data_IF_398195075094
#
_entry.id   IF_398195075094
#
_cell.length_a   1.000
_cell.length_b   1.000
_cell.length_c   1.000
_cell.angle_alpha   90.00
_cell.angle_beta   90.00
_cell.angle_gamma   90.00
#
_symmetry.space_group_name_H-M   'P 1'
#
loop_
_entity.id
_entity.type
_entity.pdbx_description
1 polymer ?
#
# COMPACT_ATOMS: atom_id res chain seq x y z
N UNK A 1 -0.58 -2.86 -17.05
CA UNK A 1 -0.18 -3.14 -16.23
C UNK A 1 0.42 -2.70 -14.51
N UNK A 2 0.21 -2.83 -13.36
CA UNK A 2 1.37 -2.53 -12.66
C UNK A 2 2.04 -4.04 -11.91
N UNK A 3 3.35 -3.27 -11.66
CA UNK A 3 4.05 -3.97 -11.32
C UNK A 3 5.14 -3.46 -10.34
N UNK A 4 4.84 -4.21 -9.23
CA UNK A 4 5.61 -3.68 -8.14
C UNK A 4 7.30 -4.03 -7.69
N UNK A 5 8.36 -3.68 -7.68
CA UNK A 5 9.40 -3.84 -7.60
C UNK A 5 10.11 -4.19 -5.71
N UNK A 6 10.80 -5.11 -6.04
CA UNK A 6 11.04 -5.60 -4.66
C UNK A 6 10.24 -5.78 -4.15
N UNK A 7 8.70 -6.33 -3.57
CA UNK A 7 7.70 -6.53 -2.99
C UNK A 7 8.22 -7.34 -1.70
N UNK A 8 7.25 -7.41 -0.45
CA UNK A 8 8.01 -7.66 0.85
C UNK A 8 6.59 -8.67 0.89
N UNK A 9 5.45 -7.89 0.92
CA UNK A 9 3.98 -8.28 1.43
C UNK A 9 3.06 -7.94 0.57
N UNK A 10 1.99 -8.48 0.69
CA UNK A 10 0.77 -8.29 -0.07
C UNK A 10 -0.65 -8.64 0.40
N UNK A 11 -1.87 -7.67 0.82
CA UNK A 11 -2.72 -8.45 1.24
C UNK A 11 -4.06 -7.54 -0.23
N UNK A 12 -4.35 -8.88 -0.10
CA UNK A 12 -5.65 -8.62 -1.42
C UNK A 12 -7.27 -8.98 -1.22
N UNK A 13 -7.98 -8.51 -1.07
CA UNK A 13 -9.48 -8.74 -0.32
C UNK A 13 -10.61 -7.51 0.03
N UNK A 14 -11.09 -7.92 1.33
CA UNK A 14 -11.70 -7.07 1.71
C UNK A 14 -11.02 -5.94 2.77
N UNK A 15 -11.76 -4.48 2.36
CA UNK A 15 -12.99 -4.60 2.56
C UNK A 15 -13.68 -4.06 0.64
N UNK A 16 -14.52 -4.54 0.91
CA UNK A 16 -15.10 -3.42 -0.50
C UNK A 16 -15.95 -2.20 -0.10
N UNK A 17 -16.25 -1.67 -1.01
CA UNK A 17 -16.60 0.20 -0.70
C UNK A 17 -17.65 -0.21 0.55
N UNK A 18 -18.67 -0.77 0.49
CA UNK A 18 -19.35 -0.79 1.14
C UNK A 18 -19.28 -0.79 2.88
N UNK A 19 -18.02 -1.40 2.94
CA UNK A 19 -17.13 -1.82 4.47
C UNK A 19 -16.13 -0.49 4.66
N UNK A 20 -15.50 0.02 3.56
CA UNK A 20 -14.58 0.44 3.89
C UNK A 20 -14.47 1.42 4.50
N UNK A 21 -15.82 1.69 5.30
CA UNK A 21 -15.19 2.89 6.49
C UNK A 21 -14.48 2.12 7.67
N UNK A 22 -14.73 1.02 7.74
CA UNK A 22 -14.18 -0.13 8.57
C UNK A 22 -12.40 -0.47 8.64
N UNK A 23 -11.99 -0.05 7.62
CA UNK A 23 -10.68 0.15 6.99
C UNK A 23 -9.87 0.87 8.34
N UNK A 24 -8.73 0.74 9.39
CA UNK A 24 -8.21 1.16 10.30
C UNK A 24 -7.61 2.25 9.68
N UNK A 25 -7.37 2.74 8.70
CA UNK A 25 -6.35 3.87 7.82
C UNK A 25 -8.12 4.87 7.41
N UNK A 26 -9.37 4.59 7.37
CA UNK A 26 -10.24 5.52 7.08
C UNK A 26 -10.30 6.59 7.64
N UNK A 27 -10.03 6.79 8.40
CA UNK A 27 -9.85 7.56 9.53
C UNK A 27 -8.82 8.94 9.16
N UNK A 28 -7.76 8.18 8.97
CA UNK A 28 -6.65 9.21 8.16
C UNK A 28 -6.52 9.64 6.99
N UNK A 29 -8.23 9.39 6.01
CA UNK A 29 -8.21 10.00 4.95
C UNK A 29 -8.26 8.86 3.39
N UNK A 30 -8.18 7.73 4.26
CA UNK A 30 -8.27 6.58 3.25
C UNK A 30 -9.41 6.85 2.74
N UNK A 31 -9.61 6.40 1.40
CA UNK A 31 -11.09 6.15 0.84
C UNK A 31 -11.11 5.09 -0.40
N UNK A 32 -12.12 4.76 -1.02
CA UNK A 32 -12.42 3.71 -1.90
C UNK A 32 -12.46 4.68 -3.06
N UNK A 33 -11.92 3.87 -4.45
CA UNK A 33 -11.57 4.56 -5.36
C UNK A 33 -10.79 5.30 -5.63
N UNK A 34 -9.48 5.08 -5.20
CA UNK A 34 -8.19 5.72 -4.53
C UNK A 34 -6.93 5.06 -4.51
N UNK A 35 -5.54 5.50 -4.94
CA UNK A 35 -4.74 5.03 -4.79
C UNK A 35 -3.54 5.78 -3.32
N UNK A 36 -3.15 4.91 -2.58
CA UNK A 36 -2.48 5.91 -1.57
C UNK A 36 -1.18 5.55 -1.16
N UNK A 37 0.25 6.16 -0.73
CA UNK A 37 1.23 5.73 0.27
C UNK A 37 1.00 6.06 1.27
N UNK A 38 1.45 5.06 1.86
CA UNK A 38 0.99 5.56 3.82
C UNK A 38 2.32 6.29 4.44
N UNK A 39 2.53 7.01 5.29
CA UNK A 39 4.01 7.46 5.47
C UNK A 39 3.58 7.30 6.97
N UNK A 40 5.03 6.40 7.65
CA UNK A 40 4.98 5.81 8.88
C UNK A 40 4.52 4.70 8.81
N UNK A 41 3.92 4.21 7.98
CA UNK A 41 3.51 2.74 8.31
C UNK A 41 3.90 1.68 9.14
N UNK A 42 2.85 1.48 10.23
CA UNK A 42 2.44 0.65 11.30
C UNK A 42 2.86 -0.78 10.80
N UNK A 43 2.25 -0.81 9.76
CA UNK A 43 2.32 -2.69 9.01
C UNK A 43 3.92 -2.42 8.63
N UNK A 44 4.52 -1.74 7.84
CA UNK A 44 6.14 -1.78 7.51
C UNK A 44 6.61 -1.79 8.96
N UNK A 45 6.39 -1.20 10.22
CA UNK A 45 7.32 -1.10 11.61
C UNK A 45 6.81 -2.97 11.75
N UNK A 46 5.80 -3.26 11.83
CA UNK A 46 5.50 -5.06 12.35
C UNK A 46 5.94 -5.36 11.52
N UNK A 47 6.21 -5.74 10.03
CA UNK A 47 7.15 -6.41 9.43
C UNK A 47 8.61 -6.54 9.82
N UNK A 48 9.57 -5.39 9.94
CA UNK A 48 10.62 -4.87 10.52
C UNK A 48 10.87 -6.03 11.81
N UNK A 49 10.07 -5.51 12.88
CA UNK A 49 10.21 -6.24 14.03
C UNK A 49 10.08 -7.49 14.37
N UNK A 50 9.28 -8.17 13.04
CA UNK A 50 8.69 -9.72 12.73
C UNK A 50 10.19 -10.08 12.81
N UNK A 51 11.09 -9.29 11.38
CA UNK A 51 12.39 -9.98 10.82
C UNK A 51 13.59 -9.11 11.59
N UNK A 52 13.37 -8.67 12.99
CA UNK A 52 14.43 -8.73 13.29
C UNK A 52 15.17 -9.81 14.19
N UNK A 53 14.65 -10.39 14.50
CA UNK A 53 15.12 -11.81 14.98
C UNK A 53 16.06 -12.52 14.20
N UNK A 54 15.83 -12.35 13.10
CA UNK A 54 16.68 -13.26 12.08
C UNK A 54 18.38 -12.31 12.06
N UNK A 55 19.33 -13.16 12.26
CA UNK A 55 20.58 -12.56 12.22
C UNK A 55 21.45 -12.16 10.94
N UNK A 56 20.46 -11.77 10.08
CA UNK A 56 20.46 -11.16 8.35
C UNK A 56 19.93 -10.08 8.44
N UNK A 57 18.76 -9.28 9.59
CA UNK A 57 18.42 -8.46 9.84
C UNK A 57 19.09 -6.73 8.87
N UNK A 58 18.67 -6.58 8.42
CA UNK A 58 18.54 -5.15 8.03
C UNK A 58 17.81 -4.11 7.87
N UNK A 59 18.37 -3.19 8.78
CA UNK A 59 17.09 -1.60 8.85
C UNK A 59 17.40 -1.07 7.33
N UNK A 60 18.39 -1.02 6.81
CA UNK A 60 18.52 0.15 5.29
C UNK A 60 17.69 -0.35 4.44
N UNK A 61 17.25 -2.16 4.81
CA UNK A 61 16.28 -2.64 3.58
C UNK A 61 14.83 -2.08 4.08
N UNK A 62 14.76 -2.28 4.95
CA UNK A 62 12.76 -1.57 5.66
C UNK A 62 12.47 -0.09 5.32
N UNK A 63 14.07 0.45 5.45
CA UNK A 63 14.16 1.52 5.38
C UNK A 63 13.26 2.42 3.63
N UNK A 64 13.70 1.67 2.42
CA UNK A 64 12.99 1.51 1.27
C UNK A 64 11.95 1.20 0.98
N UNK A 65 11.31 0.27 1.76
CA UNK A 65 10.09 -0.06 1.45
C UNK A 65 8.70 1.09 1.86
N UNK A 66 7.86 1.06 1.01
CA UNK A 66 6.91 1.78 0.99
C UNK A 66 5.54 0.79 1.27
N UNK A 67 4.50 1.55 1.44
CA UNK A 67 3.05 0.85 1.64
C UNK A 67 2.13 1.76 0.93
N UNK A 68 1.28 0.74 -0.59
CA UNK A 68 1.01 1.14 -0.98
C UNK A 68 -0.60 0.65 -0.57
N UNK A 69 -1.36 1.85 -0.85
CA UNK A 69 -3.11 0.86 -1.07
C UNK A 69 -3.84 1.29 -2.23
N UNK A 70 -4.19 0.11 -2.76
CA UNK A 70 -5.15 0.52 -4.25
C UNK A 70 -6.52 0.22 -3.66
N UNK A 71 -7.76 1.07 -3.44
CA UNK A 71 -8.88 0.96 -2.88
C UNK A 71 -10.04 0.50 -4.53
N UNK A 72 -10.52 -0.43 -4.76
CA UNK A 72 -11.14 -0.47 -5.57
C UNK A 72 -12.58 -0.93 -5.18
N UNK A 73 -13.79 -0.99 -6.22
CA UNK A 73 -14.92 -1.53 -5.78
C UNK A 73 -15.49 -2.54 -5.05
N UNK A 74 -14.85 -3.63 -5.77
CA UNK A 74 -15.29 -5.01 -4.36
C UNK A 74 -13.81 -5.79 -3.51
N UNK A 75 -12.97 -4.32 -3.68
CA UNK A 75 -11.60 -5.12 -2.99
C UNK A 75 -11.07 -3.78 -2.76
N UNK A 76 -9.75 -4.28 -1.70
CA UNK A 76 -8.65 -3.58 -1.30
C UNK A 76 -7.41 -4.04 -1.47
N UNK A 77 -6.04 -3.81 -2.24
CA UNK A 77 -5.04 -4.54 -2.32
C UNK A 77 -4.45 -3.41 -1.54
N UNK A 78 -3.07 -4.08 -0.70
CA UNK A 78 -2.72 -3.32 0.30
C UNK A 78 -1.12 -4.21 -0.16
N UNK A 79 0.02 -3.42 -0.40
CA UNK A 79 1.40 -3.67 -0.76
C UNK A 79 2.81 -3.12 0.16
N UNK A 80 3.53 -4.23 0.38
CA UNK A 80 4.63 -3.43 1.07
C UNK A 80 5.72 -3.51 -0.07
N UNK A 81 5.96 -3.01 -0.81
CA UNK A 81 7.28 -2.89 -1.68
C UNK A 81 8.16 -1.75 -1.99
N UNK A 82 9.75 -1.71 -2.88
CA UNK A 82 10.33 -0.85 -3.02
C UNK A 82 9.42 0.46 -3.74
N UNK A 83 8.77 0.18 -4.91
CA UNK A 83 8.46 0.87 -5.88
C UNK A 83 7.63 -0.02 -6.98
N UNK A 84 6.66 0.78 -7.63
CA UNK A 84 5.69 0.66 -8.34
C UNK A 84 5.92 0.70 -9.97
N UNK A 85 5.67 0.10 -11.14
CA UNK A 85 5.19 0.62 -12.43
C UNK A 85 4.38 0.63 -13.13
N UNK A 86 3.78 1.10 -13.77
CA UNK A 86 2.62 1.01 -14.73
C UNK A 86 3.37 1.08 -16.09
N UNK A 87 3.24 -0.34 -16.82
CA UNK A 87 3.43 -0.08 -18.46
C UNK A 87 2.04 0.03 -19.22
N UNK A 88 0.76 0.04 -18.99
CA UNK A 88 -0.20 -0.09 -19.51
C UNK A 88 -1.37 1.11 -19.00
N UNK A 89 -2.09 1.99 -19.48
CA UNK A 89 -2.90 2.62 -19.08
C UNK A 89 -3.85 2.67 -19.59
N UNK A 90 -4.93 2.72 -18.57
CA UNK A 90 -6.51 3.08 -19.24
C UNK A 90 -7.13 3.98 -18.29
N UNK A 91 -8.07 5.36 -19.11
CA UNK A 91 -8.26 6.53 -18.35
C UNK A 91 -8.30 6.20 -16.69
N UNK A 92 -9.26 5.11 -16.35
CA UNK A 92 -9.67 5.28 -14.90
C UNK A 92 -8.21 4.70 -14.23
N UNK A 93 -7.35 3.54 -14.98
CA UNK A 93 -5.99 3.38 -13.71
C UNK A 93 -5.57 5.19 -14.21
N UNK A 94 -4.96 5.58 -14.97
CA UNK A 94 -4.53 6.71 -14.60
C UNK A 94 -5.05 7.68 -14.12
N UNK A 95 -6.26 8.06 -13.81
CA UNK A 95 -6.73 8.91 -13.22
C UNK A 95 -6.29 8.68 -11.40
N UNK A 96 -6.48 7.26 -11.01
CA UNK A 96 -5.98 6.45 -9.91
C UNK A 96 -4.61 6.95 -9.47
N UNK A 97 -3.83 6.40 -10.47
CA UNK A 97 -2.70 6.73 -10.32
C UNK A 97 -2.09 8.01 -9.86
N UNK A 98 -2.89 9.40 -10.75
CA UNK A 98 -2.34 10.51 -10.66
C UNK A 98 -2.82 11.36 -8.79
N UNK A 99 -3.58 10.62 -8.12
CA UNK A 99 -4.27 10.43 -6.93
C UNK A 99 -3.07 9.79 -6.21
N UNK A 100 -2.32 8.84 -6.32
CA UNK A 100 -1.55 8.11 -5.92
C UNK A 100 -0.37 8.70 -5.12
N UNK A 101 0.13 10.08 -6.12
CA UNK A 101 0.87 11.20 -5.40
C UNK A 101 0.38 11.58 -3.84
N UNK A 102 -0.60 11.35 -3.11
CA UNK A 102 -0.84 11.80 -2.44
C UNK A 102 -0.88 10.71 -0.92
N UNK A 103 -0.08 11.31 0.19
CA UNK A 103 0.56 10.39 0.90
C UNK A 103 -0.41 10.86 2.35
N UNK A 104 -0.60 9.56 3.00
CA UNK A 104 -1.52 9.39 4.00
C UNK A 104 -0.82 8.80 5.29
N UNK A 105 -0.97 9.98 6.71
CA UNK A 105 -0.51 9.50 7.75
C UNK A 105 -1.05 8.11 8.20
N UNK A 106 -0.10 7.64 9.24
CA UNK A 106 -0.96 6.36 9.42
C UNK A 106 -0.98 6.37 11.10
#
# INVERSE_FOLDING_TARGET
MIEFERYHSYMFGAPNDEAFAGHPLASRGLHPYACFQIESSSWIRQLEQMNSVHWRHDPTRFARYKHYVFAFHDSTFECVAENFTVTEHCGTLESLIAVMQRRLPD
#
